data_IF_440349221882
#
_entry.id   IF_440349221882
#
_cell.length_a   1.000
_cell.length_b   1.000
_cell.length_c   1.000
_cell.angle_alpha   90.00
_cell.angle_beta   90.00
_cell.angle_gamma   90.00
#
_symmetry.space_group_name_H-M   'P 1'
#
loop_
_entity.id
_entity.type
_entity.pdbx_description
1 polymer ?
#
# COMPACT_ATOMS: atom_id res chain seq x y z
N UNK A 1 41.15 10.40 -14.61
CA UNK A 1 40.30 9.65 -14.05
C UNK A 1 39.34 9.57 -14.76
N UNK A 2 39.24 8.06 -15.33
CA UNK A 2 38.21 8.14 -16.74
C UNK A 2 36.61 7.87 -15.96
N UNK A 3 35.51 8.56 -16.19
CA UNK A 3 34.21 7.97 -15.69
C UNK A 3 33.96 7.11 -16.34
N UNK A 4 33.76 5.46 -15.67
CA UNK A 4 33.42 4.30 -16.67
C UNK A 4 31.53 4.53 -16.59
N UNK A 5 31.43 4.74 -17.89
CA UNK A 5 29.66 4.97 -17.99
C UNK A 5 29.09 3.58 -17.33
N UNK A 6 28.11 3.62 -15.95
CA UNK A 6 27.97 2.89 -15.25
C UNK A 6 26.67 2.71 -16.30
N UNK A 7 25.87 3.07 -16.76
CA UNK A 7 24.71 2.72 -17.75
C UNK A 7 24.55 1.40 -18.16
N UNK A 8 23.58 0.76 -17.21
CA UNK A 8 23.37 -0.77 -17.67
C UNK A 8 22.49 -0.65 -18.59
N UNK A 9 22.57 -0.83 -19.44
CA UNK A 9 21.66 -1.26 -20.79
C UNK A 9 20.67 -2.37 -20.47
N UNK A 10 19.42 -1.72 -20.98
CA UNK A 10 18.10 -2.49 -20.86
C UNK A 10 17.85 -3.70 -21.94
N UNK A 11 18.41 -4.50 -21.44
CA UNK A 11 18.36 -5.49 -22.37
C UNK A 11 16.88 -6.92 -22.03
N UNK A 12 16.30 -6.42 -22.03
CA UNK A 12 14.93 -7.35 -21.97
C UNK A 12 14.07 -6.71 -23.01
N UNK A 13 13.10 -7.12 -23.80
CA UNK A 13 12.28 -7.33 -24.73
C UNK A 13 11.17 -6.66 -24.08
N UNK A 14 10.82 -6.46 -22.65
CA UNK A 14 9.53 -5.82 -22.06
C UNK A 14 9.78 -4.55 -21.82
N UNK A 15 9.22 -3.76 -21.72
CA UNK A 15 9.43 -2.29 -20.67
C UNK A 15 9.70 -1.99 -19.36
N UNK A 16 8.80 -2.72 -18.64
CA UNK A 16 8.52 -3.22 -17.33
C UNK A 16 9.14 -4.09 -16.19
N UNK A 17 9.86 -3.51 -15.14
CA UNK A 17 10.57 -5.21 -14.36
C UNK A 17 8.87 -4.85 -13.52
N UNK A 18 8.58 -6.06 -12.91
CA UNK A 18 7.40 -6.03 -11.96
C UNK A 18 8.27 -7.31 -11.23
N UNK A 19 7.91 -6.90 -9.88
CA UNK A 19 8.53 -7.73 -8.68
C UNK A 19 7.42 -7.43 -7.56
N UNK A 20 7.56 -8.38 -6.78
CA UNK A 20 6.89 -8.75 -5.19
C UNK A 20 7.00 -7.81 -4.07
N UNK A 21 6.67 -6.75 -3.74
CA UNK A 21 7.19 -6.31 -2.32
C UNK A 21 6.70 -7.28 -1.51
N UNK A 22 7.21 -7.73 -0.12
CA UNK A 22 6.76 -8.05 0.85
C UNK A 22 7.68 -6.71 1.91
N UNK A 23 6.22 -6.35 2.87
CA UNK A 23 6.63 -5.12 3.90
C UNK A 23 5.90 -5.36 5.05
N UNK A 24 6.78 -5.00 6.25
CA UNK A 24 6.38 -5.13 7.79
C UNK A 24 6.43 -4.04 8.29
N UNK A 25 5.26 -3.51 8.84
CA UNK A 25 4.77 -2.75 10.09
C UNK A 25 5.13 -1.04 9.55
N UNK A 26 5.04 -1.15 7.86
CA UNK A 26 5.46 0.40 7.14
C UNK A 26 4.54 0.51 5.99
N UNK A 27 4.26 1.54 5.61
CA UNK A 27 3.27 2.38 4.76
C UNK A 27 3.84 1.62 2.90
N UNK A 28 2.98 1.18 2.46
CA UNK A 28 3.50 0.81 1.18
C UNK A 28 4.22 2.40 0.83
N UNK A 29 4.01 4.01 0.34
CA UNK A 29 4.85 4.79 0.23
C UNK A 29 6.28 5.10 0.88
N UNK A 30 6.31 4.73 2.46
CA UNK A 30 7.33 4.88 3.28
C UNK A 30 8.06 3.94 2.49
N UNK A 31 8.29 2.68 2.24
CA UNK A 31 8.84 1.67 1.56
C UNK A 31 9.27 1.80 0.16
N UNK A 32 8.60 2.34 -0.29
CA UNK A 32 8.69 3.01 -2.45
C UNK A 32 9.59 4.36 -2.03
N UNK A 33 9.68 4.92 -1.16
CA UNK A 33 10.11 6.32 -1.33
C UNK A 33 11.74 6.07 -0.95
N UNK A 34 12.06 5.29 0.26
CA UNK A 34 13.15 4.97 0.82
C UNK A 34 13.72 3.76 -0.23
N UNK A 35 13.16 3.26 -1.28
CA UNK A 35 13.99 2.61 -1.95
C UNK A 35 14.51 3.36 -3.58
N UNK A 36 13.03 4.71 -3.68
CA UNK A 36 13.90 5.04 -4.36
C UNK A 36 14.61 6.02 -4.39
N UNK A 37 14.88 6.25 -3.05
CA UNK A 37 16.37 6.92 -2.71
C UNK A 37 17.90 5.68 -2.71
N UNK A 38 17.55 4.73 -2.82
CA UNK A 38 18.76 4.32 -2.78
C UNK A 38 19.06 4.12 -4.41
N UNK A 39 17.93 4.00 -5.04
CA UNK A 39 17.89 3.41 -6.31
C UNK A 39 18.17 4.90 -7.29
N UNK A 40 18.48 6.35 -6.62
CA UNK A 40 18.32 7.27 -7.55
C UNK A 40 16.98 7.57 -8.63
N UNK A 41 16.13 7.16 -8.21
CA UNK A 41 14.66 7.28 -8.97
C UNK A 41 13.69 8.21 -8.61
N UNK A 42 12.49 8.63 -8.93
CA UNK A 42 11.86 9.53 -8.58
C UNK A 42 10.50 8.72 -7.81
N UNK A 43 9.84 8.62 -7.03
CA UNK A 43 9.00 7.49 -6.22
C UNK A 43 7.57 7.24 -6.68
N UNK A 44 7.11 8.48 -7.99
CA UNK A 44 6.28 8.53 -8.76
C UNK A 44 6.67 7.42 -10.10
N UNK A 45 7.39 7.25 -10.37
CA UNK A 45 8.03 5.72 -11.32
C UNK A 45 7.63 5.13 -11.11
N UNK A 46 7.33 4.47 -9.45
CA UNK A 46 6.93 2.86 -8.97
C UNK A 46 5.24 3.11 -9.27
N UNK A 47 4.35 1.69 -9.56
CA UNK A 47 3.34 1.81 -10.31
C UNK A 47 2.70 0.59 -9.54
N UNK A 48 1.67 0.22 -8.63
CA UNK A 48 1.20 -0.50 -8.01
C UNK A 48 0.10 -0.42 -7.93
N UNK A 49 -0.87 -1.62 -7.77
CA UNK A 49 -2.77 -1.71 -7.72
C UNK A 49 -2.94 -1.16 -6.54
N UNK A 50 -2.51 -0.83 -5.31
CA UNK A 50 -3.33 -0.12 -4.36
C UNK A 50 -2.59 0.10 -3.01
N UNK A 51 -2.51 0.76 -2.19
CA UNK A 51 -1.69 0.42 -1.01
C UNK A 51 -2.03 -0.91 0.15
N UNK A 52 -1.20 -0.90 1.12
CA UNK A 52 -1.73 -2.04 1.90
C UNK A 52 -1.06 -1.72 3.39
N UNK A 53 -2.03 -2.29 4.19
CA UNK A 53 -1.95 -1.49 5.75
C UNK A 53 -0.47 -1.61 5.83
N UNK A 54 -0.31 -0.63 6.77
CA UNK A 54 0.60 0.00 7.94
C UNK A 54 1.49 -1.36 8.82
N UNK A 55 0.19 -2.10 9.67
CA UNK A 55 0.43 -2.66 10.63
C UNK A 55 -0.18 -4.02 10.52
N UNK A 56 0.60 -4.55 9.36
CA UNK A 56 0.58 -5.60 8.86
C UNK A 56 2.23 -6.44 8.15
N UNK A 57 1.78 -7.62 7.75
CA UNK A 57 3.16 -8.21 7.01
C UNK A 57 1.74 -8.72 5.80
N UNK A 58 2.63 -7.60 4.58
CA UNK A 58 1.78 -7.29 3.24
C UNK A 58 2.46 -7.42 2.15
N UNK A 59 1.99 -8.21 1.49
CA UNK A 59 2.53 -8.61 0.20
C UNK A 59 1.88 -8.09 -1.08
N UNK A 60 2.70 -7.30 -2.23
CA UNK A 60 2.06 -6.92 -3.53
C UNK A 60 2.99 -6.76 -4.67
N UNK A 61 2.13 -6.64 -5.94
CA UNK A 61 3.55 -6.33 -6.59
C UNK A 61 3.23 -4.78 -6.77
N UNK A 62 4.13 -4.97 -7.73
CA UNK A 62 5.16 -3.32 -7.68
C UNK A 62 5.67 -3.14 -9.11
N UNK A 63 5.91 -2.61 -9.89
CA UNK A 63 6.16 -2.41 -11.11
C UNK A 63 7.15 -0.66 -10.82
N UNK A 64 8.39 -1.03 -12.00
CA UNK A 64 9.24 -0.21 -12.51
C UNK A 64 10.04 -0.16 -13.98
N UNK A 65 9.47 0.93 -14.39
CA UNK A 65 9.98 1.00 -16.22
C UNK A 65 11.58 0.95 -16.10
N UNK A 66 11.96 0.34 -17.16
CA UNK A 66 13.27 0.08 -17.57
C UNK A 66 14.34 0.27 -16.53
N UNK A 67 14.05 -0.34 -14.97
CA UNK A 67 14.67 -0.47 -13.92
C UNK A 67 15.42 -2.11 -13.60
N UNK A 68 16.71 -2.49 -13.68
CA UNK A 68 16.90 -4.02 -13.31
C UNK A 68 16.75 -4.59 -12.67
N UNK A 69 16.54 -5.69 -12.20
CA UNK A 69 16.05 -6.26 -10.60
C UNK A 69 17.41 -6.35 -10.11
N UNK A 70 18.38 -6.46 -10.21
CA UNK A 70 19.67 -6.22 -9.27
C UNK A 70 19.85 -5.08 -8.42
N UNK A 71 19.15 -3.93 -9.10
CA UNK A 71 19.04 -2.29 -8.96
C UNK A 71 18.21 -2.68 -7.43
N UNK A 72 17.09 -3.10 -7.85
CA UNK A 72 15.73 -3.28 -7.09
C UNK A 72 15.81 -4.21 -5.98
N UNK A 73 16.70 -4.76 -6.06
CA UNK A 73 16.96 -6.28 -4.98
C UNK A 73 17.77 -5.68 -4.06
N UNK A 74 19.14 -4.79 -4.46
CA UNK A 74 20.07 -3.48 -3.57
C UNK A 74 19.29 -3.07 -2.74
N UNK A 75 18.64 -2.46 -3.63
CA UNK A 75 17.54 -1.05 -2.95
C UNK A 75 16.39 -1.72 -1.53
N UNK A 76 15.90 -2.56 -2.20
CA UNK A 76 14.82 -3.44 -0.96
C UNK A 76 16.14 -3.73 0.34
N UNK A 77 17.28 -4.44 -0.29
CA UNK A 77 17.70 -4.95 0.99
C UNK A 77 18.52 -3.99 2.44
N UNK A 78 18.54 -2.16 1.92
CA UNK A 78 18.34 -1.23 2.41
C UNK A 78 17.40 -0.29 3.00
N UNK A 79 16.67 -1.12 2.62
CA UNK A 79 14.84 -0.95 3.51
C UNK A 79 14.70 -1.77 4.81
N UNK A 80 14.83 -1.45 5.90
CA UNK A 80 14.19 -2.16 7.36
C UNK A 80 13.00 -2.75 7.15
N UNK A 81 12.73 -4.19 7.30
CA UNK A 81 10.91 -4.34 7.19
C UNK A 81 10.56 -4.61 5.80
N UNK A 82 11.84 -4.07 4.50
CA UNK A 82 11.21 -4.65 3.12
C UNK A 82 11.99 -6.04 2.92
N UNK A 83 11.44 -6.34 1.36
CA UNK A 83 11.88 -7.65 1.00
C UNK A 83 11.49 -7.55 -0.44
N UNK A 84 11.90 -7.85 -1.66
CA UNK A 84 11.80 -8.02 -2.87
C UNK A 84 12.26 -9.35 -3.22
N UNK A 85 11.63 -9.31 -4.46
CA UNK A 85 11.39 -11.02 -5.24
C UNK A 85 10.81 -10.94 -6.53
N UNK A 86 10.34 -12.39 -7.17
CA UNK A 86 9.86 -13.09 -7.87
C UNK A 86 9.13 -11.83 -9.25
N UNK A 87 10.35 -11.45 -9.15
CA UNK A 87 11.21 -10.73 -10.76
C UNK A 87 10.13 -11.33 -12.01
N UNK A 88 9.59 -10.50 -12.98
CA UNK A 88 9.01 -10.70 -14.03
C UNK A 88 8.76 -9.34 -14.91
N UNK A 89 8.85 -10.16 -16.26
CA UNK A 89 8.81 -8.74 -17.20
C UNK A 89 8.00 -8.42 -18.04
N UNK A 90 7.06 -7.29 -17.93
CA UNK A 90 6.33 -7.05 -18.88
C UNK A 90 5.84 -6.00 -19.50
N UNK A 91 4.73 -5.85 -20.78
CA UNK A 91 4.82 -4.16 -21.52
C UNK A 91 4.14 -3.44 -20.89
N UNK A 92 3.19 -3.74 -19.59
CA UNK A 92 2.23 -2.61 -19.17
C UNK A 92 2.71 -2.34 -18.04
N UNK A 93 2.41 -1.43 -16.90
CA UNK A 93 2.84 -1.35 -15.75
C UNK A 93 1.43 -0.95 -14.87
N UNK A 94 1.60 -1.21 -14.03
CA UNK A 94 0.26 -1.24 -12.91
C UNK A 94 -0.30 -0.23 -12.50
N UNK A 95 -1.94 -0.74 -13.18
CA UNK A 95 -2.76 0.80 -12.93
C UNK A 95 -3.52 0.16 -11.19
N UNK A 96 -3.72 1.73 -10.94
CA UNK A 96 -4.61 1.66 -9.00
C UNK A 96 -6.08 1.12 -9.69
N UNK A 97 -6.21 0.25 -9.15
CA UNK A 97 -7.65 -0.45 -9.02
C UNK A 97 -7.36 -2.01 -9.64
N UNK A 98 -6.02 -2.01 -10.32
CA UNK A 98 -5.98 -3.35 -11.02
C UNK A 98 -5.60 -4.84 -10.07
N UNK A 99 -6.44 -4.76 -9.10
CA UNK A 99 -6.54 -5.96 -8.46
C UNK A 99 -8.01 -6.77 -8.17
N UNK A 100 -7.92 -7.45 -8.24
CA UNK A 100 -10.10 -8.26 -7.95
C UNK A 100 -9.79 -8.32 -5.85
N UNK A 101 -8.80 -8.28 -5.36
CA UNK A 101 -8.96 -8.45 -4.00
C UNK A 101 -7.66 -8.50 -3.20
N UNK A 102 -8.01 -9.04 -2.31
CA UNK A 102 -6.79 -9.35 -1.19
C UNK A 102 -7.11 -10.28 -0.31
N UNK A 103 -5.94 -11.71 -0.41
CA UNK A 103 -6.22 -12.30 0.87
C UNK A 103 -5.89 -12.16 2.01
N UNK A 104 -6.63 -12.08 3.17
CA UNK A 104 -6.17 -11.59 4.67
C UNK A 104 -6.25 -13.43 5.42
N UNK A 105 -5.12 -13.34 6.04
CA UNK A 105 -5.08 -14.14 7.36
C UNK A 105 -4.85 -13.30 8.62
N UNK A 106 -5.85 -13.35 9.62
CA UNK A 106 -6.26 -12.74 10.36
C UNK A 106 -6.24 -14.02 11.97
N UNK A 107 -5.49 -13.03 12.74
CA UNK A 107 -5.57 -13.89 14.28
C UNK A 107 -6.17 -13.18 15.51
N UNK A 108 -7.16 -13.67 16.20
CA UNK A 108 -8.04 -13.03 16.92
C UNK A 108 -7.68 -13.18 17.97
N UNK A 109 -7.06 -12.65 19.07
CA UNK A 109 -6.29 -12.78 20.50
C UNK A 109 -7.22 -12.38 21.32
N UNK A 110 -6.90 -12.77 22.43
CA UNK A 110 -7.99 -12.68 23.65
C UNK A 110 -9.81 -13.13 23.22
N UNK A 111 -10.04 -13.83 22.77
CA UNK A 111 -11.40 -14.25 22.47
C UNK A 111 -12.37 -14.94 23.70
N UNK A 112 -13.28 -13.68 23.93
CA UNK A 112 -14.20 -14.28 25.04
C UNK A 112 -15.29 -14.91 24.72
N UNK A 113 -15.30 -16.01 23.75
CA UNK A 113 -16.64 -16.38 23.34
C UNK A 113 -15.96 -18.21 23.80
N UNK A 114 -17.81 -18.92 23.44
CA UNK A 114 -17.19 -20.45 23.33
C UNK A 114 -16.64 -20.80 22.01
N UNK A 115 -16.25 -21.84 21.71
CA UNK A 115 -16.18 -22.78 20.76
C UNK A 115 -17.26 -22.77 19.69
N UNK A 116 -18.28 -23.24 19.89
CA UNK A 116 -19.79 -23.39 19.26
C UNK A 116 -20.32 -21.88 18.67
N UNK A 117 -19.95 -20.89 19.61
CA UNK A 117 -20.40 -19.11 19.25
C UNK A 117 -19.44 -18.81 18.07
N UNK A 118 -18.10 -19.55 17.78
CA UNK A 118 -17.10 -18.80 17.15
C UNK A 118 -17.31 -19.39 15.60
N UNK A 119 -17.56 -20.94 15.88
CA UNK A 119 -18.04 -21.97 14.64
C UNK A 119 -19.28 -21.19 14.45
N UNK A 120 -20.61 -20.79 14.46
CA UNK A 120 -21.54 -20.04 14.25
C UNK A 120 -20.91 -19.06 13.84
N UNK A 121 -20.42 -18.31 13.90
CA UNK A 121 -20.44 -16.68 13.46
C UNK A 121 -18.99 -17.24 12.41
N UNK A 122 -18.30 -17.96 12.02
CA UNK A 122 -17.48 -17.79 11.15
C UNK A 122 -18.23 -18.75 10.19
N UNK A 123 -19.38 -20.16 10.28
CA UNK A 123 -20.26 -20.14 9.46
C UNK A 123 -21.02 -19.30 8.69
N UNK A 124 -21.58 -18.49 9.35
CA UNK A 124 -22.26 -17.19 9.08
C UNK A 124 -21.25 -16.44 8.00
N UNK A 125 -19.93 -15.88 8.35
CA UNK A 125 -19.60 -15.07 7.55
C UNK A 125 -18.88 -15.89 6.63
N UNK A 126 -18.90 -17.69 6.50
CA UNK A 126 -18.28 -18.15 4.86
C UNK A 126 -19.31 -18.13 4.47
N UNK A 127 -21.33 -18.79 4.56
CA UNK A 127 -21.92 -18.78 3.98
C UNK A 127 -22.90 -17.44 3.81
N UNK A 128 -22.76 -16.23 4.52
CA UNK A 128 -23.44 -15.00 4.08
C UNK A 128 -22.69 -14.29 4.07
N UNK A 129 -21.41 -14.18 4.42
CA UNK A 129 -20.42 -12.78 3.77
C UNK A 129 -20.49 -11.95 5.20
N UNK A 130 -20.46 -10.53 4.83
CA UNK A 130 -20.81 -9.26 6.19
C UNK A 130 -21.21 -8.35 4.97
N UNK A 131 -21.68 -7.51 5.55
CA UNK A 131 -22.39 -5.82 5.07
C UNK A 131 -20.89 -5.22 5.01
N UNK A 132 -21.38 -4.56 3.63
CA UNK A 132 -19.75 -3.99 3.11
C UNK A 132 -19.85 -2.73 3.70
N UNK A 133 -19.42 -2.29 4.82
CA UNK A 133 -18.94 -0.82 5.26
C UNK A 133 -18.06 -0.31 4.78
N UNK A 134 -17.72 1.32 4.77
CA UNK A 134 -16.60 1.79 4.75
C UNK A 134 -16.04 1.36 6.54
N UNK A 135 -15.04 1.09 6.51
CA UNK A 135 -14.33 1.05 8.22
C UNK A 135 -14.14 2.27 8.23
N UNK A 136 -13.87 2.87 9.63
CA UNK A 136 -13.78 4.30 10.60
C UNK A 136 -12.40 4.16 10.31
N UNK A 137 -11.58 3.84 9.40
CA UNK A 137 -9.95 4.47 8.79
C UNK A 137 -10.32 5.52 7.32
N UNK A 138 -11.71 5.16 7.34
CA UNK A 138 -12.29 5.86 5.85
C UNK A 138 -12.42 7.22 6.39
N UNK A 139 -12.87 7.68 7.72
CA UNK A 139 -13.57 8.84 8.61
C UNK A 139 -12.27 9.20 9.24
N UNK A 140 -10.77 8.93 8.91
CA UNK A 140 -9.09 9.29 9.48
C UNK A 140 -9.72 8.77 11.02
N UNK A 141 -8.34 8.99 11.30
CA UNK A 141 -8.22 8.18 12.61
C UNK A 141 -8.24 8.86 14.13
N UNK A 142 -9.05 10.38 14.02
CA UNK A 142 -9.06 11.66 15.15
C UNK A 142 -10.60 11.78 15.12
N UNK A 143 -11.26 11.20 16.06
CA UNK A 143 -12.75 11.84 16.14
C UNK A 143 -13.14 13.02 16.39
N UNK A 144 -12.40 13.95 16.57
CA UNK A 144 -12.61 15.05 16.97
C UNK A 144 -12.74 15.53 15.22
N UNK A 145 -12.32 15.42 14.52
CA UNK A 145 -12.59 15.87 13.38
C UNK A 145 -12.93 14.80 12.23
N UNK A 146 -13.72 14.45 12.23
CA UNK A 146 -14.04 13.26 11.09
C UNK A 146 -13.80 13.86 9.36
N UNK A 147 -13.30 13.14 8.84
CA UNK A 147 -13.05 13.33 7.45
C UNK A 147 -14.81 13.85 6.50
N UNK A 148 -15.47 13.36 6.62
CA UNK A 148 -16.93 13.38 6.11
C UNK A 148 -17.48 14.83 6.52
N UNK A 149 -17.05 15.47 7.23
CA UNK A 149 -17.58 16.49 8.06
C UNK A 149 -17.15 17.58 6.99
N UNK A 150 -15.85 17.59 6.67
CA UNK A 150 -15.03 18.59 5.81
C UNK A 150 -15.50 18.32 4.75
N UNK A 151 -15.46 17.37 4.06
CA UNK A 151 -16.04 16.45 2.92
C UNK A 151 -18.04 17.30 2.82
N UNK A 152 -18.64 17.30 3.67
CA UNK A 152 -19.73 17.99 3.49
C UNK A 152 -20.08 19.88 3.31
N UNK A 153 -18.89 20.26 4.21
CA UNK A 153 -18.67 21.73 4.10
C UNK A 153 -18.10 22.13 3.01
N UNK A 154 -16.88 21.51 2.45
CA UNK A 154 -16.85 21.50 1.17
C UNK A 154 -17.49 21.62 -0.21
N UNK A 155 -18.31 21.02 -0.11
CA UNK A 155 -19.46 20.37 -1.16
C UNK A 155 -20.87 21.82 -0.98
N UNK A 156 -20.94 22.34 0.41
CA UNK A 156 -21.96 22.84 0.98
C UNK A 156 -21.44 24.49 0.27
N UNK A 157 -20.29 24.65 -0.02
CA UNK A 157 -19.52 25.91 -0.43
C UNK A 157 -19.49 26.62 1.06
N UNK A 158 -19.28 25.40 2.01
CA UNK A 158 -18.59 26.43 3.24
C UNK A 158 -17.11 26.75 3.44
N UNK A 159 -16.51 27.62 2.62
CA UNK A 159 -15.34 27.32 2.86
C UNK A 159 -14.44 27.81 4.12
N UNK A 160 -14.86 28.86 5.10
CA UNK A 160 -14.76 29.03 6.24
C UNK A 160 -15.22 27.48 7.40
N UNK A 161 -15.94 27.22 7.10
CA UNK A 161 -15.93 25.81 7.92
C UNK A 161 -14.94 24.86 7.81
N UNK A 162 -14.75 24.77 6.47
CA UNK A 162 -14.11 23.07 5.98
C UNK A 162 -12.81 23.94 6.34
N UNK A 163 -11.82 25.26 6.16
CA UNK A 163 -10.75 25.24 6.58
C UNK A 163 -10.42 25.31 8.03
N UNK A 164 -11.55 25.48 9.02
CA UNK A 164 -11.92 25.66 10.26
C UNK A 164 -11.47 24.22 11.09
N UNK A 165 -12.39 23.37 10.35
CA UNK A 165 -12.28 21.78 10.46
C UNK A 165 -10.57 21.29 10.48
N UNK A 166 -10.07 21.65 9.19
CA UNK A 166 -8.99 20.71 8.32
C UNK A 166 -8.21 21.93 9.75
N UNK A 167 -8.21 22.86 9.99
CA UNK A 167 -7.21 23.30 10.87
C UNK A 167 -7.05 23.24 12.68
N UNK A 168 -7.88 22.56 12.90
CA UNK A 168 -8.74 22.21 13.79
C UNK A 168 -7.69 21.43 14.79
N UNK A 169 -6.76 21.70 15.86
CA UNK A 169 -5.98 20.70 16.31
C UNK A 169 -5.94 19.86 16.73
N UNK A 170 -5.32 18.60 16.46
CA UNK A 170 -5.33 17.15 16.74
C UNK A 170 -4.53 17.00 17.83
N UNK A 171 -5.10 16.86 18.91
CA UNK A 171 -4.69 15.95 19.95
C UNK A 171 -4.41 15.01 19.89
#
# INVERSE_FOLDING_TARGET
RFYKDQRTEWNFKDNYCHFVLHKMNMDTMDALNQMAMYMHVKPNCFSYAGTKDRRARTTQWICLKRVHPAKILEAGRRVPGAFVGNFKFANEPLKLGQLQGNHFTIVLRNVNATDEEIEAAVTSLRDKGFINYYGLQRFGTVAAVPTHHIGKALMQGNWQEAVDLILKPRS
#
